data_IF_319504345143
#
_entry.id   IF_319504345143
#
_cell.length_a   1.000
_cell.length_b   1.000
_cell.length_c   1.000
_cell.angle_alpha   90.00
_cell.angle_beta   90.00
_cell.angle_gamma   90.00
#
_symmetry.space_group_name_H-M   'P 1'
#
loop_
_entity.id
_entity.type
_entity.pdbx_description
1 polymer ?
#
# COMPACT_ATOMS: atom_id res chain seq x y z
N UNK A 1 7.96 5.39 6.47
CA UNK A 1 6.55 5.17 6.14
C UNK A 1 5.67 3.87 7.08
N UNK A 2 5.01 4.37 7.25
CA UNK A 2 3.81 3.24 8.14
C UNK A 2 3.37 2.89 6.71
N UNK A 3 2.39 1.90 7.02
CA UNK A 3 1.13 1.37 6.40
C UNK A 3 0.07 2.46 6.14
N UNK A 4 -0.01 3.24 7.35
CA UNK A 4 -1.18 4.02 7.16
C UNK A 4 -0.60 5.02 6.78
N UNK A 5 0.56 5.66 5.83
CA UNK A 5 0.68 6.35 5.69
C UNK A 5 1.01 6.09 3.77
N UNK A 6 1.52 4.67 3.89
CA UNK A 6 1.29 3.91 2.76
C UNK A 6 -0.23 4.33 1.95
N UNK A 7 -1.16 4.00 2.57
CA UNK A 7 -2.59 3.80 2.23
C UNK A 7 -3.11 5.37 1.67
N UNK A 8 -2.68 6.40 2.46
CA UNK A 8 -2.76 7.54 2.27
C UNK A 8 -2.62 8.47 1.07
N UNK A 9 -1.53 7.77 0.87
CA UNK A 9 -0.08 8.24 -0.39
C UNK A 9 -1.24 7.68 -1.69
N UNK A 10 -0.95 6.66 -1.71
CA UNK A 10 -1.94 5.64 -2.47
C UNK A 10 -3.07 6.34 -2.82
N UNK A 11 -4.13 6.55 -2.09
CA UNK A 11 -5.45 6.83 -2.71
C UNK A 11 -5.28 8.39 -3.48
N UNK A 12 -4.12 9.39 -2.99
CA UNK A 12 -4.07 10.15 -3.80
C UNK A 12 -3.87 9.65 -4.93
N UNK A 13 -2.45 9.15 -5.39
CA UNK A 13 -2.30 8.62 -6.61
C UNK A 13 -3.91 7.79 -7.37
N UNK A 14 -4.14 6.93 -6.66
CA UNK A 14 -5.75 6.32 -7.17
C UNK A 14 -6.42 7.26 -7.84
N UNK A 15 -6.67 8.73 -7.07
CA UNK A 15 -7.35 9.79 -7.39
C UNK A 15 -7.11 9.88 -8.75
N UNK A 16 -5.43 9.99 -8.81
CA UNK A 16 -5.02 10.01 -10.24
C UNK A 16 -5.51 9.77 -11.73
N UNK A 17 -5.26 8.44 -11.01
CA UNK A 17 -5.12 6.98 -12.08
C UNK A 17 -6.59 6.27 -12.23
N UNK A 18 -7.54 6.81 -11.35
CA UNK A 18 -9.01 6.64 -11.43
C UNK A 18 -8.62 5.03 -10.91
N UNK A 19 -8.20 4.40 -9.88
CA UNK A 19 -8.12 3.19 -8.99
C UNK A 19 -8.30 3.87 -7.82
N UNK A 20 -9.57 2.63 -7.15
CA UNK A 20 -9.54 2.42 -5.94
C UNK A 20 -8.76 1.55 -5.35
N UNK A 21 -8.66 2.25 -3.92
CA UNK A 21 -7.98 1.87 -2.70
C UNK A 21 -8.51 1.71 -1.97
N UNK A 22 -8.07 0.00 -1.18
CA UNK A 22 -9.00 -0.71 -0.38
C UNK A 22 -7.71 -1.31 0.68
N UNK A 23 -8.33 -1.42 1.84
CA UNK A 23 -7.54 -2.64 2.99
C UNK A 23 -8.79 -4.23 3.19
N UNK A 24 -8.11 -5.31 3.12
CA UNK A 24 -9.14 -5.96 3.78
C UNK A 24 -8.10 -6.81 4.29
N UNK A 25 -8.77 -6.67 5.67
CA UNK A 25 -8.03 -7.86 6.82
C UNK A 25 -8.30 -8.94 6.60
N UNK A 26 -7.38 -9.93 6.87
CA UNK A 26 -6.98 -11.57 6.59
C UNK A 26 -6.64 -12.11 8.20
N UNK A 27 -7.46 -12.94 8.36
CA UNK A 27 -7.23 -13.66 9.55
C UNK A 27 -7.49 -12.87 10.63
N UNK A 28 -6.40 -13.42 11.71
CA UNK A 28 -6.59 -12.34 13.39
C UNK A 28 -5.49 -11.19 12.85
N UNK A 29 -5.46 -10.43 13.28
CA UNK A 29 -4.55 -9.63 14.08
C UNK A 29 -4.56 -8.33 12.89
N UNK A 30 -3.54 -7.52 12.81
CA UNK A 30 -3.42 -6.85 11.80
C UNK A 30 -3.38 -6.98 9.85
N UNK A 31 -2.92 -8.04 9.73
CA UNK A 31 -2.75 -8.81 8.63
C UNK A 31 -3.73 -8.03 7.80
N UNK A 32 -3.17 -8.36 6.31
CA UNK A 32 -4.53 -7.92 5.41
C UNK A 32 -3.63 -7.85 4.45
N UNK A 33 -4.90 -7.87 2.86
CA UNK A 33 -4.40 -6.66 1.85
C UNK A 33 -4.56 -5.60 1.43
N UNK A 34 -3.55 -4.89 1.03
CA UNK A 34 -3.75 -3.37 0.81
C UNK A 34 -3.95 -3.73 -1.06
N UNK A 35 -5.02 -3.39 -1.57
CA UNK A 35 -5.74 -3.14 -2.73
C UNK A 35 -5.14 -1.40 -3.09
N UNK A 36 -4.73 -2.01 -4.72
CA UNK A 36 -4.44 -0.75 -5.70
C UNK A 36 -5.32 -1.03 -6.85
N UNK A 37 -6.59 -0.43 -7.09
CA UNK A 37 -7.19 -1.46 -8.55
C UNK A 37 -7.15 -2.87 -8.66
N UNK A 38 -6.54 -3.50 -9.53
CA UNK A 38 -7.03 -4.91 -9.28
C UNK A 38 -5.80 -5.58 -8.83
N UNK A 39 -4.48 -4.64 -7.95
CA UNK A 39 -3.29 -5.18 -7.75
C UNK A 39 -3.83 -4.91 -6.49
N UNK A 40 -2.52 -6.09 -5.36
CA UNK A 40 -2.41 -5.84 -3.87
C UNK A 40 -1.33 -6.50 -3.56
N UNK A 41 -0.63 -5.81 -2.80
CA UNK A 41 0.36 -6.51 -1.68
C UNK A 41 -0.40 -6.68 -0.15
N UNK A 42 0.35 -7.71 0.35
CA UNK A 42 -0.06 -8.02 1.81
C UNK A 42 0.70 -7.22 2.32
N UNK A 43 0.02 -6.70 3.44
CA UNK A 43 0.62 -5.61 4.95
C UNK A 43 0.73 -6.17 6.43
N UNK A 44 1.59 -6.14 7.08
CA UNK A 44 1.46 -7.08 7.98
C UNK A 44 0.69 -5.66 9.11
N UNK A 45 1.13 -4.96 9.74
CA UNK A 45 0.74 -4.17 10.78
C UNK A 45 1.08 -2.40 9.81
N UNK A 46 -0.28 -2.00 9.45
CA UNK A 46 0.05 -0.35 9.43
C UNK A 46 0.14 0.32 10.21
N UNK A 47 0.27 0.47 11.29
CA UNK A 47 0.81 1.08 12.46
C UNK A 47 2.58 1.11 12.64
N UNK A 48 2.88 -0.26 12.05
CA UNK A 48 4.60 -0.11 12.14
C UNK A 48 5.06 0.35 10.75
N UNK A 49 6.26 1.11 11.01
CA UNK A 49 7.75 1.53 10.19
C UNK A 49 7.44 0.18 8.79
N UNK A 50 7.66 0.95 8.07
CA UNK A 50 7.58 0.04 6.36
C UNK A 50 9.26 0.07 5.92
N UNK A 51 10.30 -0.57 6.61
CA UNK A 51 11.38 -1.07 5.67
C UNK A 51 11.61 -0.63 4.32
N UNK A 52 12.57 -0.45 3.65
CA UNK A 52 12.93 0.41 2.19
C UNK A 52 12.91 -0.89 1.53
N UNK A 53 13.30 -1.83 1.88
CA UNK A 53 13.20 -3.11 1.23
C UNK A 53 11.98 -4.11 0.82
N UNK A 54 10.97 -3.58 1.61
CA UNK A 54 9.74 -4.37 1.76
C UNK A 54 8.83 -2.94 1.10
N UNK A 55 9.16 -1.53 1.91
CA UNK A 55 8.66 -0.98 0.19
C UNK A 55 8.20 -1.24 -0.81
N UNK A 56 9.80 -1.01 -1.55
CA UNK A 56 9.87 -1.69 -2.80
C UNK A 56 9.23 -2.95 -3.25
N UNK A 57 9.08 -3.62 -2.50
CA UNK A 57 8.40 -4.81 -3.08
C UNK A 57 7.08 -4.95 -2.83
N UNK A 58 6.48 -4.27 -2.09
CA UNK A 58 4.67 -3.93 -2.18
C UNK A 58 4.74 -2.85 -3.26
N UNK A 59 5.63 -2.11 -3.00
CA UNK A 59 5.21 -1.13 -4.78
C UNK A 59 5.44 -1.95 -6.25
N UNK A 60 6.30 -2.64 -6.42
CA UNK A 60 6.39 -3.23 -7.30
C UNK A 60 5.34 -4.52 -7.79
N UNK A 61 4.67 -5.06 -5.88
CA UNK A 61 3.00 -5.73 -6.42
C UNK A 61 1.91 -4.93 -6.85
N UNK A 62 2.01 -3.54 -6.04
CA UNK A 62 0.87 -2.82 -6.49
C UNK A 62 1.02 -2.05 -8.00
N UNK A 63 2.17 -2.19 -8.28
CA UNK A 63 2.08 -1.42 -10.20
C UNK A 63 2.51 -0.31 -9.73
N UNK A 64 3.26 0.08 -8.79
CA UNK A 64 3.50 1.64 -8.64
C UNK A 64 5.59 1.62 -8.36
N UNK A 65 6.06 2.96 -8.42
CA UNK A 65 7.28 2.75 -8.03
C UNK A 65 7.13 3.71 -6.91
N UNK A 66 8.39 3.54 -6.01
CA UNK A 66 8.44 4.49 -4.56
C UNK A 66 8.29 5.67 -5.18
N UNK A 67 9.21 5.88 -6.23
CA UNK A 67 9.37 7.83 -5.92
C UNK A 67 7.52 8.21 -6.41
N UNK A 68 6.77 7.24 -6.75
CA UNK A 68 5.44 7.95 -6.73
C UNK A 68 4.52 7.99 -5.89
N UNK A 69 5.49 7.76 -4.73
CA UNK A 69 4.61 8.13 -3.63
C UNK A 69 5.37 9.49 -2.47
N UNK A 70 6.31 9.90 -3.48
CA UNK A 70 7.01 11.55 -2.83
C UNK A 70 6.43 11.99 -3.56
N UNK A 71 5.88 13.36 -2.75
CA UNK A 71 4.90 14.61 -3.08
C UNK A 71 5.25 15.24 -2.40
#
# INVERSE_FOLDING_TARGET
MTGNELMQRLKRIGRRQGKAVRFEPHGKGSHGRLYFGERFATMKDHRKEIGKGLLKAMCAQLGIHPDDLQE
#
